data_IF_189582381962
#
_entry.id   IF_189582381962
#
_cell.length_a   1.000
_cell.length_b   1.000
_cell.length_c   1.000
_cell.angle_alpha   90.00
_cell.angle_beta   90.00
_cell.angle_gamma   90.00
#
_symmetry.space_group_name_H-M   'P 1'
#
loop_
_entity.id
_entity.type
_entity.pdbx_description
1 polymer ?
#
# COMPACT_ATOMS: atom_id res chain seq x y z
N UNK A 1 -7.77 -4.34 21.04
CA UNK A 1 -7.03 -3.61 20.38
C UNK A 1 -6.56 -4.08 18.97
N UNK A 2 -6.52 -4.88 18.62
CA UNK A 2 -5.62 -5.12 16.79
C UNK A 2 -7.08 -5.01 15.97
N UNK A 3 -8.22 -4.79 16.24
CA UNK A 3 -9.16 -5.64 15.51
C UNK A 3 -9.71 -3.90 14.54
N UNK A 4 -9.39 -2.64 15.47
CA UNK A 4 -9.68 -1.47 14.87
C UNK A 4 -8.49 -0.89 13.65
N UNK A 5 -7.38 -1.37 14.33
CA UNK A 5 -5.76 -1.12 13.56
C UNK A 5 -5.75 -1.98 12.43
N UNK A 6 -6.24 -3.54 12.64
CA UNK A 6 -6.68 -4.13 11.15
C UNK A 6 -7.51 -3.40 10.24
N UNK A 7 -8.38 -3.23 10.75
CA UNK A 7 -9.51 -2.25 9.83
C UNK A 7 -9.46 -1.24 8.87
N UNK A 8 -8.46 -0.11 9.70
CA UNK A 8 -7.51 0.68 9.40
C UNK A 8 -6.45 -0.02 8.11
N UNK A 9 -5.31 -0.55 8.30
CA UNK A 9 -4.51 -1.32 7.70
C UNK A 9 -5.28 -2.08 6.43
N UNK A 10 -6.53 -2.58 6.82
CA UNK A 10 -7.41 -2.90 5.67
C UNK A 10 -7.69 -2.14 4.65
N UNK A 11 -8.08 -0.79 5.25
CA UNK A 11 -9.18 0.18 4.09
C UNK A 11 -7.78 0.62 3.37
N UNK A 12 -6.34 1.09 3.93
CA UNK A 12 -4.93 1.75 3.38
C UNK A 12 -4.72 0.88 2.09
N UNK A 13 -4.81 -0.87 2.36
CA UNK A 13 -4.26 -1.56 1.56
C UNK A 13 -4.92 -1.51 0.48
N UNK A 14 -6.74 -1.44 0.64
CA UNK A 14 -7.36 -1.08 -0.38
C UNK A 14 -7.54 -0.14 -1.20
N UNK A 15 -6.89 0.80 -0.41
CA UNK A 15 -6.77 1.74 -1.41
C UNK A 15 -5.33 2.03 -2.25
N UNK A 16 -4.52 0.65 -1.76
CA UNK A 16 -3.06 1.53 -2.25
C UNK A 16 -3.29 0.27 -3.39
N UNK A 17 -3.92 -0.85 -3.22
CA UNK A 17 -3.80 -1.97 -4.37
C UNK A 17 -4.68 -1.54 -5.50
N UNK A 18 -6.22 -1.20 -5.03
CA UNK A 18 -7.07 -1.07 -6.14
C UNK A 18 -6.78 -0.42 -7.73
N UNK A 19 -6.18 1.33 -6.93
CA UNK A 19 -5.92 1.82 -8.25
C UNK A 19 -4.49 1.15 -8.76
N UNK A 20 -3.82 0.10 -9.03
CA UNK A 20 -2.86 -0.53 -9.54
C UNK A 20 -3.23 -1.38 -10.23
N UNK A 21 -3.23 -1.21 -11.99
CA UNK A 21 -3.76 -2.67 -12.70
C UNK A 21 -2.90 -2.58 -13.49
N UNK A 22 -2.44 -3.75 -14.53
CA UNK A 22 -1.12 -4.15 -15.36
C UNK A 22 -1.53 -3.20 -16.29
N UNK A 23 -1.86 -1.79 -16.85
CA UNK A 23 -1.88 -1.09 -18.01
C UNK A 23 -2.11 0.04 -17.43
N UNK A 24 -2.72 0.47 -15.87
CA UNK A 24 -2.53 1.62 -15.59
C UNK A 24 -2.39 1.31 -14.39
N UNK A 25 -1.49 2.87 -13.34
CA UNK A 25 -1.26 2.66 -12.13
C UNK A 25 -1.57 4.34 -11.63
N UNK A 26 -2.89 4.36 -10.92
CA UNK A 26 -3.37 6.09 -11.16
C UNK A 26 -2.96 7.17 -9.83
N UNK A 27 -2.22 5.64 -8.96
CA UNK A 27 -1.10 6.41 -7.89
C UNK A 27 0.10 6.47 -8.56
N UNK A 28 0.89 5.92 -9.33
CA UNK A 28 2.08 6.22 -9.87
C UNK A 28 1.31 7.49 -10.59
N UNK A 29 0.59 7.75 -11.31
CA UNK A 29 0.32 8.87 -12.10
C UNK A 29 0.38 9.89 -11.22
N UNK A 30 -0.07 9.96 -10.10
CA UNK A 30 -0.68 10.70 -9.17
C UNK A 30 0.94 11.72 -8.41
N UNK A 31 1.84 10.31 -8.44
CA UNK A 31 2.93 10.40 -8.24
C UNK A 31 4.05 10.92 -8.45
N UNK A 32 4.06 10.89 -10.27
CA UNK A 32 4.54 11.45 -11.18
C UNK A 32 3.83 13.11 -11.30
N UNK A 33 2.95 12.91 -10.86
CA UNK A 33 2.16 14.79 -11.59
C UNK A 33 3.00 15.60 -9.84
N UNK A 34 3.20 15.30 -9.23
CA UNK A 34 2.93 15.84 -7.55
C UNK A 34 4.70 16.06 -7.65
N UNK A 35 5.64 15.75 -8.55
CA UNK A 35 7.06 16.18 -8.12
C UNK A 35 7.74 15.62 -6.77
N UNK A 36 6.99 14.65 -6.30
CA UNK A 36 7.76 14.13 -4.89
C UNK A 36 9.10 13.26 -4.89
N UNK A 37 8.93 12.71 -6.57
CA UNK A 37 9.95 11.62 -6.67
C UNK A 37 10.82 12.15 -7.74
N UNK A 38 12.10 11.72 -8.23
CA UNK A 38 12.99 12.95 -9.38
C UNK A 38 12.34 11.96 -10.18
N UNK A 39 11.74 10.92 -10.51
CA UNK A 39 11.54 10.34 -11.67
C UNK A 39 10.17 9.01 -11.27
N UNK A 40 9.97 8.80 -12.60
CA UNK A 40 8.49 7.89 -12.46
C UNK A 40 9.08 6.20 -12.12
N UNK A 41 10.28 6.24 -12.11
CA UNK A 41 11.63 4.60 -11.95
C UNK A 41 11.45 4.93 -9.91
N UNK A 42 11.82 5.84 -9.39
CA UNK A 42 11.79 6.39 -8.20
C UNK A 42 10.67 5.84 -7.54
N UNK A 43 9.28 6.62 -8.22
CA UNK A 43 8.03 6.49 -7.27
C UNK A 43 7.52 5.16 -7.48
N UNK A 44 8.18 3.94 -8.75
CA UNK A 44 6.91 2.97 -9.19
C UNK A 44 7.63 2.10 -7.96
N UNK A 45 9.15 2.28 -7.81
CA UNK A 45 10.22 1.24 -6.94
C UNK A 45 9.61 1.60 -5.39
N UNK A 46 9.49 2.99 -4.76
CA UNK A 46 9.00 3.53 -3.48
C UNK A 46 7.16 2.71 -3.23
N UNK A 47 6.24 2.84 -4.24
CA UNK A 47 5.20 2.97 -4.44
C UNK A 47 4.66 1.19 -3.87
N UNK A 48 6.00 0.02 -4.59
CA UNK A 48 5.91 -1.14 -5.03
C UNK A 48 6.39 -1.72 -3.55
N UNK A 49 7.81 -1.01 -2.67
CA UNK A 49 7.77 -1.16 -1.18
C UNK A 49 7.12 -0.86 -0.10
N UNK A 50 6.19 0.28 -0.58
CA UNK A 50 5.23 0.67 0.52
C UNK A 50 3.67 -0.48 0.47
N UNK A 51 3.53 -1.18 -0.87
CA UNK A 51 2.43 -1.93 -1.17
C UNK A 51 3.06 -3.06 -0.57
N UNK A 52 4.42 -3.65 -0.39
CA UNK A 52 4.97 -4.61 -0.19
C UNK A 52 4.98 -5.16 1.59
N UNK A 53 5.30 -3.91 2.16
CA UNK A 53 5.31 -3.42 3.34
C UNK A 53 4.04 -3.59 3.99
N UNK A 54 2.88 -2.73 3.49
CA UNK A 54 1.69 -2.92 3.66
C UNK A 54 1.00 -3.81 4.19
N UNK A 55 1.45 -5.16 2.94
CA UNK A 55 0.76 -6.57 2.66
C UNK A 55 1.52 -6.91 3.90
N UNK A 56 2.59 -7.58 4.07
CA UNK A 56 3.11 -8.23 5.05
C UNK A 56 2.95 -7.65 6.66
N UNK A 57 2.60 -6.22 6.69
CA UNK A 57 1.61 -5.98 7.85
C UNK A 57 0.39 -6.02 8.27
N UNK A 58 0.08 -6.29 7.06
CA UNK A 58 -1.76 -6.31 6.85
C UNK A 58 -1.49 -8.00 7.70
N UNK A 59 -0.58 -9.02 6.79
CA UNK A 59 -0.70 -10.60 7.41
C UNK A 59 -0.07 -10.70 8.96
N UNK A 60 0.73 -9.94 8.98
CA UNK A 60 1.43 -9.71 10.87
C UNK A 60 0.09 -9.52 11.57
N UNK A 61 -0.43 -8.78 11.51
CA UNK A 61 -1.58 -7.81 12.35
C UNK A 61 -2.65 -8.99 12.43
N UNK A 62 -2.89 -9.73 11.31
CA UNK A 62 -4.20 -11.11 11.09
C UNK A 62 -3.79 -11.94 11.66
N UNK A 63 -2.18 -12.88 11.81
CA UNK A 63 -2.33 -13.57 12.81
C UNK A 63 -2.13 -13.43 14.05
N UNK A 64 -1.19 -12.28 14.50
CA UNK A 64 -1.72 -11.49 15.96
C UNK A 64 -3.03 -11.61 16.22
N UNK A 65 -3.65 -10.84 15.07
CA UNK A 65 -5.43 -11.02 15.83
C UNK A 65 -5.98 -12.53 16.02
N UNK A 66 -5.57 -13.44 15.81
CA UNK A 66 -6.25 -14.81 15.53
C UNK A 66 -5.71 -15.79 16.73
N UNK A 67 -4.54 -15.62 17.00
CA UNK A 67 -3.79 -15.81 18.42
C UNK A 67 -3.98 -15.51 19.63
N UNK A 68 -4.24 -14.28 19.44
CA UNK A 68 -4.03 -13.20 21.12
C UNK A 68 -6.11 -12.83 20.96
#
# INVERSE_FOLDING_TARGET
MLTPIRFFVTICLIALIVPQTNTENALLRAFNSSNLFKNYGEAKTFLRSVTWFSIFLYIVLTYLATIT
#
